data_IF_968573253422
#
_entry.id   IF_968573253422
#
_cell.length_a   1.000
_cell.length_b   1.000
_cell.length_c   1.000
_cell.angle_alpha   90.00
_cell.angle_beta   90.00
_cell.angle_gamma   90.00
#
_symmetry.space_group_name_H-M   'P 1'
#
loop_
_entity.id
_entity.type
_entity.pdbx_description
1 polymer ?
#
# COMPACT_ATOMS: atom_id res chain seq x y z
N UNK A 1 -7.85 33.36 -2.47
CA UNK A 1 -7.48 31.88 -2.83
C UNK A 1 -6.32 31.76 -3.51
N UNK A 2 -5.90 30.93 -2.64
CA UNK A 2 -3.87 30.92 -3.56
C UNK A 2 -4.60 29.35 -4.26
N UNK A 3 -4.12 29.74 -5.63
CA UNK A 3 -4.33 28.81 -6.81
C UNK A 3 -2.92 28.23 -6.71
N UNK A 4 -2.84 26.97 -6.01
CA UNK A 4 -1.29 25.78 -5.86
C UNK A 4 -1.35 25.30 -7.25
N UNK A 5 -0.33 25.78 -7.92
CA UNK A 5 0.03 25.23 -9.27
C UNK A 5 0.57 23.97 -9.26
N UNK A 6 -0.27 23.27 -9.83
CA UNK A 6 -0.19 21.42 -9.95
C UNK A 6 1.52 21.48 -10.53
N UNK A 7 2.45 21.20 -9.91
CA UNK A 7 3.79 21.06 -10.32
C UNK A 7 3.78 19.92 -11.95
N UNK A 8 3.46 19.99 -13.14
CA UNK A 8 3.58 19.25 -14.30
C UNK A 8 4.71 19.23 -14.60
N UNK A 9 4.90 18.05 -14.74
CA UNK A 9 6.09 16.67 -15.31
C UNK A 9 6.13 16.46 -16.90
N UNK A 10 6.83 17.15 -18.29
CA UNK A 10 6.38 16.56 -19.19
C UNK A 10 6.91 15.17 -19.68
N UNK A 11 6.08 14.63 -20.17
CA UNK A 11 6.75 12.80 -20.31
C UNK A 11 5.52 12.59 -21.89
N UNK A 12 5.98 12.11 -22.71
CA UNK A 12 5.85 11.39 -23.85
C UNK A 12 5.47 10.06 -23.57
N UNK A 13 4.23 10.09 -24.88
CA UNK A 13 3.61 8.79 -24.61
C UNK A 13 3.09 8.46 -25.99
N UNK A 14 3.66 7.22 -26.59
CA UNK A 14 3.22 6.70 -27.88
C UNK A 14 1.45 6.29 -28.01
N UNK A 15 0.76 6.60 -28.64
CA UNK A 15 -0.61 6.29 -29.14
C UNK A 15 -0.93 5.57 -30.03
N UNK A 16 -1.95 5.02 -30.56
CA UNK A 16 -2.36 4.30 -31.77
C UNK A 16 -2.60 6.01 -32.67
N UNK A 17 -2.38 5.61 -33.75
CA UNK A 17 -3.28 6.72 -34.74
C UNK A 17 -4.36 6.81 -34.27
N UNK A 18 -5.38 5.60 -34.96
CA UNK A 18 -6.88 5.35 -34.00
C UNK A 18 -7.23 6.24 -32.83
N UNK A 19 -6.95 5.54 -31.86
CA UNK A 19 -6.83 6.16 -30.41
C UNK A 19 -6.83 8.07 -30.40
N UNK A 20 -5.80 8.33 -30.94
CA UNK A 20 -5.44 9.53 -31.32
C UNK A 20 -6.47 10.27 -31.59
N UNK A 21 -7.00 9.95 -32.98
CA UNK A 21 -8.72 10.47 -33.60
C UNK A 21 -9.63 10.11 -32.74
N UNK A 22 -10.23 9.34 -32.46
CA UNK A 22 -11.13 8.70 -31.13
C UNK A 22 -10.88 10.15 -29.88
N UNK A 23 -9.46 10.19 -28.92
CA UNK A 23 -9.70 11.29 -28.27
C UNK A 23 -9.56 12.69 -29.06
N UNK A 24 -9.22 12.91 -29.63
CA UNK A 24 -9.35 14.35 -30.72
C UNK A 24 -11.10 14.71 -30.60
N UNK A 25 -11.81 13.73 -31.02
CA UNK A 25 -13.56 13.53 -31.33
C UNK A 25 -14.00 14.17 -29.92
N UNK A 26 -13.53 13.25 -28.78
CA UNK A 26 -14.37 13.29 -27.98
C UNK A 26 -13.83 14.44 -27.12
N UNK A 27 -12.23 15.10 -27.67
CA UNK A 27 -11.87 16.54 -26.63
C UNK A 27 -12.94 17.83 -27.41
N UNK A 28 -12.99 17.19 -28.88
CA UNK A 28 -13.50 18.39 -29.47
C UNK A 28 -15.44 18.81 -28.66
N UNK A 29 -15.43 17.52 -28.92
CA UNK A 29 -17.48 17.76 -28.49
C UNK A 29 -17.54 18.20 -26.70
N UNK A 30 -16.34 18.01 -25.53
CA UNK A 30 -15.90 19.06 -25.12
C UNK A 30 -15.52 20.53 -24.80
N UNK A 31 -15.41 21.15 -26.11
CA UNK A 31 -14.98 22.64 -26.08
C UNK A 31 -13.61 22.08 -25.34
N UNK A 32 -12.87 21.63 -25.27
CA UNK A 32 -11.33 21.09 -24.95
C UNK A 32 -10.45 21.04 -25.82
N UNK A 33 -9.11 21.16 -25.54
CA UNK A 33 -8.18 20.75 -26.47
C UNK A 33 -7.92 19.49 -25.81
N UNK A 34 -6.97 18.87 -27.44
CA UNK A 34 -6.72 17.75 -26.80
C UNK A 34 -5.81 17.11 -25.61
N UNK A 35 -4.57 17.69 -25.40
CA UNK A 35 -3.94 17.89 -24.25
C UNK A 35 -4.65 17.88 -23.16
N UNK A 36 -5.18 19.25 -22.79
CA UNK A 36 -6.14 18.89 -21.95
C UNK A 36 -6.89 17.78 -21.47
N UNK A 37 -7.88 17.45 -22.11
CA UNK A 37 -8.45 16.41 -22.15
C UNK A 37 -8.04 15.18 -21.44
N UNK A 38 -6.94 14.79 -22.38
CA UNK A 38 -5.76 13.36 -21.82
C UNK A 38 -4.89 13.62 -20.65
N UNK A 39 -4.77 14.60 -20.19
CA UNK A 39 -4.44 15.36 -19.09
C UNK A 39 -5.33 15.10 -17.79
N UNK A 40 -6.59 15.51 -18.50
CA UNK A 40 -7.79 15.30 -17.48
C UNK A 40 -8.26 14.08 -16.96
N UNK A 41 -7.79 12.96 -18.51
CA UNK A 41 -8.34 11.44 -17.92
C UNK A 41 -7.28 11.17 -17.52
N UNK A 42 -6.14 11.52 -16.84
CA UNK A 42 -5.40 10.27 -16.71
C UNK A 42 -4.89 11.00 -15.20
N UNK A 43 -4.98 11.94 -15.10
CA UNK A 43 -5.13 12.96 -13.64
C UNK A 43 -6.85 11.79 -12.81
N UNK A 44 -7.36 12.16 -13.27
CA UNK A 44 -8.63 11.73 -12.68
C UNK A 44 -8.55 10.07 -12.72
N UNK A 45 -7.90 9.56 -13.47
CA UNK A 45 -7.78 7.61 -13.30
C UNK A 45 -7.05 7.42 -12.10
N UNK A 46 -5.78 8.41 -12.22
CA UNK A 46 -4.63 8.21 -10.83
C UNK A 46 -5.34 8.59 -9.61
N UNK A 47 -6.18 9.56 -9.32
CA UNK A 47 -7.21 9.87 -8.68
C UNK A 47 -7.46 9.09 -8.21
N UNK A 48 -8.21 8.31 -8.96
CA UNK A 48 -9.61 6.86 -8.35
C UNK A 48 -8.82 5.36 -7.71
N UNK A 49 -7.50 5.70 -8.07
CA UNK A 49 -6.70 4.74 -7.29
C UNK A 49 -6.40 5.03 -5.64
N UNK A 50 -7.28 4.21 -5.18
CA UNK A 50 -7.19 4.51 -3.22
C UNK A 50 -6.21 2.84 -3.60
N UNK A 51 -4.79 3.29 -3.45
CA UNK A 51 -3.82 2.32 -2.69
C UNK A 51 -4.22 1.76 -0.87
N UNK A 52 -5.14 1.20 -1.05
CA UNK A 52 -5.07 0.83 0.55
C UNK A 52 -4.11 0.32 0.98
N UNK A 53 -3.03 0.70 1.21
CA UNK A 53 -2.09 -0.34 2.20
C UNK A 53 -2.88 -0.46 3.18
N UNK A 54 -3.42 -1.46 3.73
CA UNK A 54 -4.18 -1.92 5.15
C UNK A 54 -2.96 -1.35 6.19
N UNK A 55 -3.03 -0.86 7.29
CA UNK A 55 -2.27 -0.58 8.19
C UNK A 55 -2.04 -1.76 9.36
N UNK A 56 -3.21 -2.40 9.22
CA UNK A 56 -3.04 -3.86 9.66
C UNK A 56 -2.50 -5.01 8.68
N UNK A 57 -1.19 -5.09 9.23
CA UNK A 57 -0.34 -6.57 8.34
C UNK A 57 -0.73 -7.45 8.75
N UNK A 58 -2.09 -7.90 9.43
CA UNK A 58 -2.34 -9.30 9.12
C UNK A 58 -3.46 -9.46 7.51
N UNK A 59 -2.99 -10.47 6.79
CA UNK A 59 -3.24 -10.77 5.21
C UNK A 59 -4.52 -11.56 5.45
N UNK A 60 -5.43 -11.84 6.85
CA UNK A 60 -6.38 -12.74 7.26
C UNK A 60 -7.58 -11.21 7.59
N UNK A 61 -6.91 -10.15 7.24
CA UNK A 61 -7.51 -8.70 8.57
C UNK A 61 -8.14 -8.49 9.58
N UNK A 62 -7.50 -9.73 10.10
CA UNK A 62 -8.29 -9.84 11.73
C UNK A 62 -7.79 -8.53 12.44
N UNK A 63 -8.34 -8.52 13.21
CA UNK A 63 -8.40 -7.35 14.25
C UNK A 63 -6.81 -7.15 15.59
N UNK A 64 -6.40 -8.25 15.50
CA UNK A 64 -5.24 -8.62 16.36
C UNK A 64 -4.42 -7.26 16.52
N UNK A 65 -4.09 -6.65 15.61
CA UNK A 65 -3.05 -5.00 15.09
C UNK A 65 -3.98 -4.41 15.77
N UNK A 66 -5.73 -4.22 15.82
CA UNK A 66 -6.28 -3.17 16.34
C UNK A 66 -6.50 -3.02 17.85
N UNK A 67 -6.24 -3.98 18.53
CA UNK A 67 -6.09 -4.75 19.79
C UNK A 67 -4.95 -3.70 20.98
N UNK A 68 -5.45 -2.79 21.64
CA UNK A 68 -4.50 -2.14 22.11
C UNK A 68 -3.60 -2.90 23.37
N UNK A 69 -3.69 -4.17 23.50
CA UNK A 69 -3.15 -4.51 24.49
C UNK A 69 -2.39 -5.50 23.78
N UNK A 70 -2.57 -5.81 22.78
CA UNK A 70 -1.78 -6.58 21.84
C UNK A 70 -0.48 -6.14 21.72
N UNK A 71 -1.07 -4.60 21.18
CA UNK A 71 0.02 -3.55 20.86
C UNK A 71 0.83 -3.50 21.57
N UNK A 72 0.83 -3.15 23.37
CA UNK A 72 1.39 -2.79 24.15
C UNK A 72 2.28 -4.16 24.39
N UNK A 73 1.88 -5.45 24.52
CA UNK A 73 2.92 -6.66 24.57
C UNK A 73 4.12 -6.72 23.09
N UNK A 74 3.46 -6.94 22.19
CA UNK A 74 4.49 -7.02 21.03
C UNK A 74 5.28 -5.50 21.13
N UNK A 75 5.14 -3.94 21.65
CA UNK A 75 6.00 -2.81 22.03
C UNK A 75 6.95 -3.57 23.07
N UNK A 76 6.51 -4.11 24.40
CA UNK A 76 7.49 -4.77 25.55
C UNK A 76 8.18 -5.93 25.31
N UNK A 77 8.20 -6.64 24.06
CA UNK A 77 8.78 -7.51 23.68
C UNK A 77 9.97 -6.85 22.60
N UNK A 78 9.76 -6.42 21.71
CA UNK A 78 10.44 -6.02 21.20
C UNK A 78 11.06 -5.03 21.90
N UNK A 79 11.36 -4.36 22.76
CA UNK A 79 12.05 -3.70 23.59
C UNK A 79 12.54 -4.75 24.51
N UNK A 80 12.39 -5.94 25.07
CA UNK A 80 13.27 -6.12 25.58
C UNK A 80 14.14 -7.53 25.05
N UNK A 81 13.32 -7.74 23.59
CA UNK A 81 14.82 -8.21 22.92
C UNK A 81 15.61 -7.18 22.46
N UNK A 82 15.43 -5.82 21.98
CA UNK A 82 16.63 -4.89 21.65
C UNK A 82 17.42 -4.43 22.75
N UNK A 83 17.01 -4.73 24.13
CA UNK A 83 17.87 -4.57 25.14
C UNK A 83 18.78 -6.03 25.58
N UNK A 84 18.70 -7.27 24.92
CA UNK A 84 19.25 -8.66 24.93
C UNK A 84 18.86 -9.28 26.12
N UNK A 85 17.73 -8.94 27.03
CA UNK A 85 17.17 -9.70 28.09
C UNK A 85 16.61 -10.51 27.20
N UNK A 86 16.25 -10.96 26.33
CA UNK A 86 15.09 -12.23 25.89
C UNK A 86 16.77 -12.86 25.05
N UNK A 87 16.76 -14.25 26.34
CA UNK A 87 17.34 -15.51 25.88
C UNK A 87 17.10 -16.58 25.11
N UNK A 88 16.99 -16.28 23.53
CA UNK A 88 16.24 -17.32 22.62
C UNK A 88 16.92 -18.93 23.60
N UNK A 89 16.63 -19.06 24.53
CA UNK A 89 16.62 -20.23 25.04
C UNK A 89 16.57 -21.82 24.27
N UNK A 90 15.22 -21.77 23.68
CA UNK A 90 14.74 -22.79 23.06
C UNK A 90 14.63 -23.30 22.01
N UNK A 91 15.24 -23.76 21.26
CA UNK A 91 15.48 -23.67 19.37
C UNK A 91 14.81 -25.23 19.31
N UNK A 92 13.46 -25.44 18.90
CA UNK A 92 13.09 -26.48 18.54
C UNK A 92 13.52 -26.99 17.46
N UNK A 93 14.00 -27.88 16.83
CA UNK A 93 14.89 -28.38 15.61
C UNK A 93 13.59 -29.63 14.96
N UNK A 94 13.35 -30.36 15.28
CA UNK A 94 12.06 -31.07 15.08
C UNK A 94 10.36 -31.30 15.59
N UNK A 95 9.64 -31.95 14.69
CA UNK A 95 8.75 -31.99 15.10
C UNK A 95 8.50 -32.81 16.44
N UNK A 96 9.17 -33.97 16.80
CA UNK A 96 9.34 -33.98 18.74
C UNK A 96 9.94 -33.22 19.38
N UNK A 97 10.81 -32.31 19.07
CA UNK A 97 11.58 -32.08 20.24
C UNK A 97 10.12 -30.91 20.19
N UNK A 98 9.26 -29.94 19.34
CA UNK A 98 8.43 -29.29 19.50
C UNK A 98 7.02 -29.73 20.50
N UNK A 99 6.42 -31.31 20.01
CA UNK A 99 5.56 -32.03 20.71
C UNK A 99 6.03 -32.55 22.38
N UNK A 100 7.26 -32.69 22.19
CA UNK A 100 7.76 -33.30 23.95
C UNK A 100 7.63 -31.79 24.54
N UNK A 101 8.38 -30.45 24.01
CA UNK A 101 8.05 -29.70 24.89
C UNK A 101 7.13 -28.97 25.33
N UNK A 102 5.57 -29.04 24.25
CA UNK A 102 4.48 -28.83 24.40
C UNK A 102 3.83 -29.54 25.86
N UNK A 103 4.23 -30.51 25.90
CA UNK A 103 3.93 -31.97 26.50
C UNK A 103 4.10 -31.55 28.10
N UNK A 104 5.23 -30.44 28.62
CA UNK A 104 6.19 -30.17 29.38
C UNK A 104 6.19 -29.36 29.85
N UNK A 105 4.96 -28.37 29.27
CA UNK A 105 4.67 -26.89 29.30
C UNK A 105 3.39 -27.38 30.99
#
# INVERSE_FOLDING_TARGET
MATIAIEKKRKNIDLSVDTLKKLSIMAASQGKSLKAFIENILETKANSLSVEVSSNPSPSGDPWFDDPENMAEVEKRVKAYKEGKVKTTVVLQSTEDITNFINSL
#
